data_IF_126156104868
#
_entry.id   IF_126156104868
#
_cell.length_a   1.000
_cell.length_b   1.000
_cell.length_c   1.000
_cell.angle_alpha   90.00
_cell.angle_beta   90.00
_cell.angle_gamma   90.00
#
_symmetry.space_group_name_H-M   'P 1'
#
loop_
_entity.id
_entity.type
_entity.pdbx_description
1 polymer ?
#
# COMPACT_ATOMS: atom_id res chain seq x y z
N UNK A 1 7.18 13.56 0.08
CA UNK A 1 7.14 11.72 0.24
C UNK A 1 7.26 11.29 -0.61
N UNK A 2 7.34 9.74 -0.73
CA UNK A 2 7.35 8.99 -1.74
C UNK A 2 6.60 7.81 -1.12
N UNK A 3 5.81 7.62 -2.49
CA UNK A 3 4.68 6.00 -2.32
C UNK A 3 5.26 4.99 -2.08
N UNK A 4 6.72 4.56 -1.72
CA UNK A 4 6.96 3.74 -0.68
C UNK A 4 7.15 3.62 0.18
N UNK A 5 7.85 5.45 0.85
CA UNK A 5 7.83 5.94 1.75
C UNK A 5 6.62 6.17 3.09
N UNK A 6 5.58 6.32 2.27
CA UNK A 6 4.08 6.51 2.65
C UNK A 6 3.61 4.87 3.16
N UNK A 7 3.82 4.25 2.30
CA UNK A 7 3.89 2.95 2.56
C UNK A 7 4.05 1.93 3.94
N UNK A 8 5.55 2.66 4.16
CA UNK A 8 6.54 2.15 4.95
C UNK A 8 5.98 2.73 6.27
N UNK A 9 5.45 3.94 6.55
CA UNK A 9 4.72 4.49 7.85
C UNK A 9 3.85 3.82 7.63
N UNK A 10 2.63 3.64 6.99
CA UNK A 10 1.10 3.02 6.57
C UNK A 10 1.60 1.77 7.22
N UNK A 11 2.58 0.62 7.04
CA UNK A 11 3.29 -0.60 7.55
C UNK A 11 3.34 -0.58 8.84
N UNK A 12 3.83 0.46 9.78
CA UNK A 12 4.37 0.92 10.99
C UNK A 12 3.37 1.12 11.87
N UNK A 13 2.18 1.49 11.42
CA UNK A 13 0.77 2.05 12.07
C UNK A 13 -0.03 1.35 12.68
N UNK A 14 -0.53 1.63 14.22
CA UNK A 14 -1.72 0.69 14.97
C UNK A 14 -2.88 0.49 13.62
N UNK A 15 -2.98 0.93 12.82
CA UNK A 15 -3.85 0.32 12.06
C UNK A 15 -3.76 -1.22 10.88
N UNK A 16 -2.59 -0.66 10.47
CA UNK A 16 -2.12 -1.95 9.74
C UNK A 16 -1.85 -2.98 10.45
N UNK A 17 -0.99 -2.85 11.81
CA UNK A 17 -1.01 -4.11 12.60
C UNK A 17 -2.47 -4.59 13.06
N UNK A 18 -3.20 -3.91 13.28
CA UNK A 18 -4.45 -4.47 13.63
C UNK A 18 -5.38 -5.24 13.15
N UNK A 19 -5.25 -4.23 11.56
CA UNK A 19 -5.92 -5.42 10.91
C UNK A 19 -4.87 -6.38 9.85
N UNK A 20 -3.59 -6.37 10.26
CA UNK A 20 -3.22 -7.49 9.89
C UNK A 20 -3.05 -8.52 10.79
N UNK A 21 -3.30 -8.20 12.08
CA UNK A 21 -3.54 -9.84 13.26
C UNK A 21 -4.96 -10.63 13.11
N UNK A 22 -5.74 -9.60 12.63
CA UNK A 22 -6.93 -10.31 12.39
C UNK A 22 -6.99 -11.65 11.58
N UNK A 23 -7.74 -12.38 11.89
CA UNK A 23 -7.84 -14.06 11.26
C UNK A 23 -9.01 -13.83 10.03
N UNK A 24 -9.16 -12.35 9.62
CA UNK A 24 -10.16 -12.42 8.76
C UNK A 24 -9.46 -12.25 6.80
N UNK A 25 -10.20 -12.99 6.26
CA UNK A 25 -9.53 -12.82 4.45
C UNK A 25 -9.23 -11.22 4.08
N UNK A 26 -9.50 -9.89 5.00
CA UNK A 26 -8.98 -8.65 4.75
C UNK A 26 -7.74 -9.13 5.56
N UNK A 27 -7.31 -9.83 6.83
CA UNK A 27 -6.29 -9.51 7.69
C UNK A 27 -5.23 -10.45 6.81
N UNK A 28 -5.82 -11.44 6.46
CA UNK A 28 -4.36 -12.39 5.24
C UNK A 28 -3.99 -11.30 3.77
N UNK A 29 -5.29 -10.45 3.32
CA UNK A 29 -4.84 -9.83 2.57
C UNK A 29 -3.77 -8.85 3.04
N UNK A 30 -3.88 -8.41 3.70
CA UNK A 30 -2.51 -7.56 4.94
C UNK A 30 -1.26 -8.30 4.63
N UNK A 31 -1.51 -9.07 5.22
CA UNK A 31 0.28 -10.15 5.43
C UNK A 31 0.28 -10.47 4.07
N UNK A 32 -0.49 -10.84 3.22
CA UNK A 32 0.62 -10.71 1.65
C UNK A 32 0.77 -9.60 1.47
N UNK A 33 0.48 -8.53 1.12
CA UNK A 33 1.27 -6.90 0.76
C UNK A 33 2.41 -6.81 1.82
N UNK A 34 2.70 -7.11 2.76
CA UNK A 34 3.94 -7.29 3.66
C UNK A 34 4.80 -7.88 3.24
N UNK A 35 4.77 -9.66 3.06
CA UNK A 35 5.36 -10.41 2.27
C UNK A 35 5.65 -10.19 1.16
N UNK A 36 4.76 -9.43 0.09
CA UNK A 36 5.62 -8.87 -1.04
C UNK A 36 5.97 -7.74 -1.37
N UNK A 37 5.64 -6.95 -0.18
CA UNK A 37 6.69 -5.70 -0.02
C UNK A 37 8.03 -6.10 0.51
N UNK A 38 8.21 -6.77 1.26
CA UNK A 38 9.45 -7.39 1.82
C UNK A 38 10.35 -8.25 0.54
N UNK A 39 9.41 -8.33 -0.24
CA UNK A 39 10.38 -9.18 -1.67
C UNK A 39 10.62 -8.42 -2.54
N UNK A 40 10.22 -7.17 -2.97
CA UNK A 40 10.44 -6.17 -3.72
C UNK A 40 9.08 -6.74 -4.45
N UNK A 41 7.99 -7.33 -4.68
CA UNK A 41 7.23 -7.53 -5.53
C UNK A 41 6.20 -7.32 -5.66
N UNK A 42 5.72 -6.55 -4.51
CA UNK A 42 4.66 -5.40 -5.12
C UNK A 42 4.67 -4.46 -5.34
N UNK A 43 3.49 -4.42 -6.58
CA UNK A 43 3.83 -3.39 -7.50
C UNK A 43 2.94 -2.66 -6.82
N UNK A 44 3.53 -0.89 -7.75
CA UNK A 44 3.19 0.68 -6.92
C UNK A 44 1.86 0.53 -7.09
N UNK A 45 0.78 0.07 -8.29
CA UNK A 45 -0.85 0.42 -8.09
C UNK A 45 -0.99 -0.56 -7.09
N UNK A 46 -0.41 -1.44 -6.24
CA UNK A 46 -1.25 -1.98 -5.53
C UNK A 46 -0.94 -1.15 -4.38
N UNK A 47 0.08 -0.97 -4.18
CA UNK A 47 0.35 0.62 -2.94
C UNK A 47 -0.73 1.66 -2.95
N UNK A 48 -0.91 2.20 -4.16
CA UNK A 48 -1.51 3.52 -4.18
C UNK A 48 -2.90 2.72 -4.04
N UNK A 49 -3.67 1.56 -4.48
CA UNK A 49 -4.99 0.97 -3.88
C UNK A 49 -5.09 0.87 -2.39
N UNK A 50 -3.94 0.24 -1.52
CA UNK A 50 -3.80 0.15 -0.09
C UNK A 50 -4.31 1.43 0.46
N UNK A 51 -3.21 2.35 0.11
CA UNK A 51 -3.32 3.95 0.58
C UNK A 51 -4.60 4.72 0.40
N UNK A 52 -5.00 4.63 -0.69
CA UNK A 52 -6.46 4.69 -0.73
C UNK A 52 -7.19 4.51 -0.15
N UNK A 53 -7.56 2.99 -0.02
CA UNK A 53 -8.54 2.51 0.71
C UNK A 53 -8.34 2.69 2.10
N UNK A 54 -7.38 3.42 2.94
CA UNK A 54 -7.03 3.60 4.15
C UNK A 54 -7.32 5.08 4.04
N UNK A 55 -7.80 5.51 3.68
CA UNK A 55 -8.18 7.12 3.94
C UNK A 55 -6.88 8.10 3.69
N UNK A 56 -5.62 7.53 2.62
CA UNK A 56 -4.60 8.58 2.23
C UNK A 56 -5.03 9.16 0.98
N UNK A 57 -4.46 10.29 0.83
CA UNK A 57 -4.35 10.98 -0.98
C UNK A 57 -3.39 10.63 -1.72
N UNK A 58 -3.57 9.96 -2.73
CA UNK A 58 -2.16 9.92 -3.46
C UNK A 58 -2.85 10.99 -4.59
N UNK A 59 -1.78 11.73 -4.60
CA UNK A 59 -1.76 12.74 -5.69
C UNK A 59 -0.49 12.26 -6.85
N UNK A 60 -1.06 12.24 -8.15
CA UNK A 60 -0.51 11.34 -8.99
C UNK A 60 0.45 13.36 -9.92
N UNK A 61 2.02 13.41 -9.72
CA UNK A 61 2.20 14.80 -10.15
C UNK A 61 2.75 14.37 -11.44
N UNK A 62 2.80 13.46 -12.24
CA UNK A 62 2.97 13.31 -13.56
C UNK A 62 1.77 12.92 -14.31
N UNK A 63 1.48 14.30 -14.99
CA UNK A 63 0.91 13.73 -16.61
C UNK A 63 1.66 12.47 -17.68
N UNK A 64 1.36 11.66 -17.56
CA UNK A 64 1.65 10.56 -18.82
C UNK A 64 1.64 11.37 -19.91
N UNK A 65 1.80 12.14 -20.61
CA UNK A 65 1.53 12.33 -21.95
C UNK A 65 0.82 10.67 -22.53
N UNK A 66 -0.38 10.94 -23.15
CA UNK A 66 -0.68 9.79 -23.84
C UNK A 66 0.23 9.48 -25.44
N UNK A 67 1.31 8.39 -25.45
CA UNK A 67 1.70 8.77 -26.54
C UNK A 67 0.25 8.55 -27.96
N UNK A 68 0.53 9.36 -28.77
CA UNK A 68 0.14 9.39 -30.19
C UNK A 68 0.30 7.87 -30.71
#
# INVERSE_FOLDING_TARGET
MTLEQAFKEFLTSEEYKGVAKQNTALGGKYRVYLTRYNRGELKSGAIVEILLANGYEVTANKVVKKKR
#
